data_IF_739818441097
#
_entry.id   IF_739818441097
#
_cell.length_a   1.000
_cell.length_b   1.000
_cell.length_c   1.000
_cell.angle_alpha   90.00
_cell.angle_beta   90.00
_cell.angle_gamma   90.00
#
_symmetry.space_group_name_H-M   'P 1'
#
loop_
_entity.id
_entity.type
_entity.pdbx_description
1 polymer ?
#
# COMPACT_ATOMS: atom_id res chain seq x y z
N UNK A 1 11.50 3.26 -3.63
CA UNK A 1 10.98 2.88 -4.84
C UNK A 1 9.49 2.91 -4.30
N UNK A 2 8.52 3.25 -4.37
CA UNK A 2 7.08 2.86 -4.30
C UNK A 2 6.71 1.86 -4.27
N UNK A 3 6.20 1.18 -3.57
CA UNK A 3 5.38 -0.30 -3.70
C UNK A 3 3.79 -0.24 -3.97
N UNK A 4 3.66 -0.90 -5.22
CA UNK A 4 2.56 -0.81 -5.43
C UNK A 4 1.82 -2.24 -4.98
N UNK A 5 0.56 -1.85 -4.29
CA UNK A 5 0.01 -2.93 -3.91
C UNK A 5 -1.58 -2.92 -4.18
N UNK A 6 -2.14 -4.06 -4.20
CA UNK A 6 -3.40 -4.10 -4.53
C UNK A 6 -4.57 -3.79 -3.78
N UNK A 7 -5.31 -3.23 -3.43
CA UNK A 7 -6.62 -2.65 -2.80
C UNK A 7 -6.93 -4.23 -1.64
N UNK A 8 -6.98 -5.23 -2.10
CA UNK A 8 -7.22 -6.35 -1.07
C UNK A 8 -6.14 -7.22 -0.62
N UNK A 9 -4.78 -7.11 -1.34
CA UNK A 9 -3.58 -6.95 -0.57
C UNK A 9 -3.23 -6.26 0.77
N UNK A 10 -3.38 -4.91 0.35
CA UNK A 10 -3.84 -3.93 1.89
C UNK A 10 -4.69 -3.89 2.47
N UNK A 11 -5.62 -4.32 2.60
CA UNK A 11 -6.91 -4.56 3.60
C UNK A 11 -5.74 -5.65 4.44
N UNK A 12 -5.27 -6.97 3.42
CA UNK A 12 -4.73 -8.17 4.58
C UNK A 12 -3.82 -7.99 5.53
N UNK A 13 -2.80 -6.80 5.05
CA UNK A 13 -1.62 -6.37 5.46
C UNK A 13 -1.43 -5.07 6.03
N UNK A 14 -2.74 -4.19 6.73
CA UNK A 14 -2.75 -3.30 6.78
C UNK A 14 -1.87 -2.61 7.75
N UNK A 15 -1.98 -3.56 8.60
CA UNK A 15 -0.75 -3.07 9.72
C UNK A 15 0.59 -2.78 9.77
N UNK A 16 0.79 -4.25 8.92
CA UNK A 16 2.21 -4.40 8.46
C UNK A 16 2.80 -3.28 7.17
N UNK A 17 1.72 -2.62 6.49
CA UNK A 17 2.01 -1.36 5.37
C UNK A 17 2.04 0.00 6.52
N UNK A 18 1.46 0.34 7.76
CA UNK A 18 1.27 1.45 8.47
C UNK A 18 2.82 1.23 9.03
N UNK A 19 3.44 0.21 9.81
CA UNK A 19 4.69 0.03 9.99
C UNK A 19 5.44 -0.04 9.34
N UNK A 20 5.47 -0.29 7.96
CA UNK A 20 6.90 0.40 6.95
C UNK A 20 6.34 1.83 6.92
N UNK A 21 5.08 2.20 6.49
CA UNK A 21 5.21 3.68 5.89
C UNK A 21 5.63 5.17 7.41
N UNK A 22 5.65 4.32 8.62
CA UNK A 22 6.22 4.67 9.76
C UNK A 22 7.28 4.64 9.73
N UNK A 23 8.12 3.96 8.89
CA UNK A 23 10.04 3.82 8.51
C UNK A 23 10.11 4.63 7.46
N UNK A 24 9.23 5.57 6.98
CA UNK A 24 9.95 6.67 5.89
C UNK A 24 9.00 6.26 4.14
N UNK A 25 8.33 4.68 4.59
CA UNK A 25 7.89 4.22 3.02
C UNK A 25 6.95 4.63 2.53
N UNK A 26 6.73 5.11 1.24
CA UNK A 26 5.35 5.13 0.45
C UNK A 26 5.20 4.01 -0.35
N UNK A 27 3.53 3.97 -0.31
CA UNK A 27 2.97 2.31 -0.68
C UNK A 27 1.45 3.27 -1.63
N UNK A 28 1.85 2.59 -3.04
CA UNK A 28 0.72 2.87 -3.98
C UNK A 28 -0.47 1.89 -4.03
N UNK A 29 -1.79 2.33 -3.45
CA UNK A 29 -2.40 1.39 -3.21
C UNK A 29 -3.29 1.42 -4.90
N UNK A 30 -3.38 0.20 -5.75
CA UNK A 30 -4.46 -0.02 -6.69
C UNK A 30 -5.64 -0.88 -6.39
N UNK A 31 -6.43 -0.26 -6.84
CA UNK A 31 -7.99 -1.20 -7.83
C UNK A 31 -8.18 -1.64 -8.96
N UNK A 32 -8.21 -2.94 -9.38
CA UNK A 32 -7.81 -3.70 -10.97
C UNK A 32 -6.96 -2.34 -11.78
N UNK A 33 -5.78 -2.49 -10.99
CA UNK A 33 -4.68 -2.56 -11.96
C UNK A 33 -4.29 -0.34 -11.84
N UNK A 34 -5.62 0.27 -11.32
CA UNK A 34 -5.24 1.89 -11.07
C UNK A 34 -5.03 2.25 -9.71
N UNK A 35 -4.03 3.33 -9.38
CA UNK A 35 -3.43 4.28 -8.27
C UNK A 35 -5.10 4.56 -7.96
N UNK A 36 -4.89 4.55 -6.50
CA UNK A 36 -6.40 5.00 -5.63
C UNK A 36 -6.06 5.98 -4.31
N UNK A 37 -4.87 5.29 -4.12
CA UNK A 37 -4.05 6.01 -3.08
C UNK A 37 -2.87 5.84 -2.85
N UNK A 38 -2.10 6.40 -2.18
CA UNK A 38 -1.01 6.93 -1.86
C UNK A 38 -0.24 7.05 -0.37
#
# INVERSE_FOLDING_TARGET
MEEAVSAADANRSFSRILRSVRDGHSVVVTSHGKPVAR
#
